data_IF_928971811399
#
_entry.id   IF_928971811399
#
_cell.length_a   1.000
_cell.length_b   1.000
_cell.length_c   1.000
_cell.angle_alpha   90.00
_cell.angle_beta   90.00
_cell.angle_gamma   90.00
#
_symmetry.space_group_name_H-M   'P 1'
#
loop_
_entity.id
_entity.type
_entity.pdbx_description
1 polymer ?
#
# COMPACT_ATOMS: atom_id res chain seq x y z
N UNK A 1 2.80 3.12 17.09
CA UNK A 1 4.26 4.50 16.66
C UNK A 1 4.72 4.98 15.64
N UNK A 2 5.00 6.13 16.05
CA UNK A 2 5.31 6.76 14.63
C UNK A 2 6.52 6.82 13.77
N UNK A 3 7.51 6.25 14.37
CA UNK A 3 8.26 5.59 13.85
C UNK A 3 8.10 4.33 12.67
N UNK A 4 7.75 3.53 13.56
CA UNK A 4 7.47 2.56 12.65
C UNK A 4 6.32 2.36 11.15
N UNK A 5 5.55 3.26 11.53
CA UNK A 5 5.06 3.96 10.41
C UNK A 5 5.60 4.18 9.22
N UNK A 6 6.40 5.50 9.31
CA UNK A 6 6.95 6.51 8.89
C UNK A 6 8.20 5.23 8.06
N UNK A 7 8.76 4.05 8.66
CA UNK A 7 9.24 3.10 8.02
C UNK A 7 8.98 2.73 6.89
N UNK A 8 7.80 1.90 7.51
CA UNK A 8 6.61 1.31 6.39
C UNK A 8 6.52 2.35 5.04
N UNK A 9 6.40 3.39 5.53
CA UNK A 9 5.78 4.17 4.09
C UNK A 9 7.02 4.47 3.96
N UNK A 10 8.34 4.41 4.08
CA UNK A 10 9.78 4.54 3.72
C UNK A 10 10.00 3.52 2.11
N UNK A 11 10.01 2.50 2.62
CA UNK A 11 10.30 0.82 2.44
C UNK A 11 8.99 1.10 0.82
N UNK A 12 7.87 1.49 0.81
CA UNK A 12 6.64 1.32 -0.14
C UNK A 12 7.09 2.14 -0.81
N UNK A 13 7.90 3.31 -1.09
CA UNK A 13 8.21 4.45 -1.88
C UNK A 13 9.38 3.71 -2.64
N UNK A 14 10.52 2.98 -1.93
CA UNK A 14 11.27 2.66 -2.26
C UNK A 14 11.25 1.28 -3.31
N UNK A 15 10.13 0.94 -2.82
CA UNK A 15 9.86 -0.56 -3.60
C UNK A 15 9.36 0.02 -5.40
N UNK A 16 9.08 1.45 -5.61
CA UNK A 16 8.72 1.76 -6.53
C UNK A 16 9.71 1.48 -7.91
N UNK A 17 10.87 1.48 -7.46
CA UNK A 17 12.30 1.67 -8.26
C UNK A 17 11.54 0.51 -8.91
N UNK A 18 11.11 -1.13 -8.45
CA UNK A 18 10.94 -1.94 -9.04
C UNK A 18 10.20 -2.21 -9.77
N UNK A 19 9.01 -1.42 -9.83
CA UNK A 19 7.94 -0.75 -10.90
C UNK A 19 8.64 0.13 -12.39
N UNK A 20 9.32 1.19 -12.35
CA UNK A 20 9.89 1.91 -13.24
C UNK A 20 11.40 3.00 -12.31
N UNK A 21 12.77 2.45 -13.24
CA UNK A 21 13.94 2.99 -12.49
C UNK A 21 13.60 4.37 -12.24
N UNK A 22 12.78 4.75 -13.53
CA UNK A 22 12.83 6.51 -12.57
C UNK A 22 12.04 6.71 -11.30
N UNK A 23 11.51 5.82 -10.47
CA UNK A 23 10.56 6.02 -9.43
C UNK A 23 11.83 5.71 -8.28
N UNK A 24 12.98 6.65 -8.22
CA UNK A 24 13.73 6.50 -7.26
C UNK A 24 13.69 8.00 -6.25
N UNK A 25 13.52 7.03 -5.03
CA UNK A 25 13.65 8.05 -3.78
C UNK A 25 14.80 7.84 -2.68
N UNK A 26 15.53 9.28 -2.48
CA UNK A 26 16.73 8.82 -1.59
C UNK A 26 15.75 8.83 0.11
N UNK A 27 16.69 8.65 0.93
CA UNK A 27 16.52 8.72 2.03
C UNK A 27 16.63 10.09 2.95
N UNK A 28 17.02 11.09 2.33
CA UNK A 28 17.61 12.23 2.36
C UNK A 28 16.54 12.90 2.31
N UNK A 29 15.97 13.19 1.33
CA UNK A 29 14.75 13.60 0.15
C UNK A 29 13.53 12.96 1.47
N UNK A 30 13.60 11.93 1.01
CA UNK A 30 11.96 11.51 3.05
C UNK A 30 12.86 12.13 4.07
N UNK A 31 12.94 11.96 4.81
CA UNK A 31 13.66 12.64 5.82
C UNK A 31 13.33 14.49 5.83
N UNK A 32 13.72 14.98 4.67
CA UNK A 32 13.58 16.40 4.61
C UNK A 32 11.69 16.51 4.63
N UNK A 33 11.11 15.67 3.52
CA UNK A 33 9.91 15.64 3.37
C UNK A 33 9.19 15.74 4.91
N UNK A 34 9.87 14.56 5.82
CA UNK A 34 9.17 14.50 7.56
C UNK A 34 9.30 15.60 7.87
N UNK A 35 10.48 16.17 8.29
CA UNK A 35 10.90 17.21 9.20
C UNK A 35 9.82 18.40 8.71
N UNK A 36 9.74 18.63 7.59
CA UNK A 36 8.77 19.66 6.97
C UNK A 36 7.42 19.57 7.28
N UNK A 37 7.40 18.19 7.28
CA UNK A 37 5.66 17.82 7.86
C UNK A 37 5.32 17.48 9.69
N UNK A 38 6.67 17.95 9.75
CA UNK A 38 6.22 18.37 11.38
C UNK A 38 6.22 19.57 11.84
N UNK A 39 6.62 20.25 10.98
CA UNK A 39 6.62 22.03 10.94
C UNK A 39 4.72 22.40 10.81
N UNK A 40 4.52 21.48 9.26
CA UNK A 40 3.13 22.10 8.46
C UNK A 40 2.04 21.17 9.05
N UNK A 41 2.29 20.27 9.78
CA UNK A 41 0.84 19.69 10.75
C UNK A 41 0.43 20.36 11.85
N UNK A 42 -0.47 19.87 12.14
CA UNK A 42 -1.79 20.49 13.23
C UNK A 42 -0.68 20.56 14.25
N UNK A 43 -0.38 21.51 15.20
CA UNK A 43 0.01 21.57 16.50
C UNK A 43 -0.95 20.90 17.46
N UNK A 44 -0.74 20.47 18.48
CA UNK A 44 -1.67 20.03 19.60
C UNK A 44 -0.81 19.81 20.97
N UNK A 45 -1.39 20.79 22.08
CA UNK A 45 -0.65 20.20 23.63
C UNK A 45 -1.12 19.19 24.30
N UNK A 46 -1.84 17.77 23.22
CA UNK A 46 -1.64 16.65 23.81
C UNK A 46 -1.06 15.99 22.72
N UNK A 47 -0.19 15.04 23.25
CA UNK A 47 0.86 14.17 22.81
C UNK A 47 0.42 13.46 22.10
N UNK A 48 -0.56 12.53 22.36
CA UNK A 48 -1.22 11.23 21.32
C UNK A 48 -1.89 11.92 19.82
N UNK A 49 -2.65 13.17 20.28
CA UNK A 49 -3.36 13.77 19.27
C UNK A 49 -2.51 14.36 18.58
N UNK A 50 -1.02 14.68 18.57
CA UNK A 50 -0.49 15.88 17.92
C UNK A 50 0.00 14.35 16.89
N UNK A 51 0.76 13.48 17.46
CA UNK A 51 1.29 12.56 16.70
C UNK A 51 0.15 11.49 15.90
N UNK A 52 -0.95 11.72 15.99
CA UNK A 52 -1.81 11.24 15.11
C UNK A 52 -2.49 12.11 13.70
N UNK A 53 -2.28 13.33 14.43
CA UNK A 53 -2.23 14.39 13.59
C UNK A 53 -1.68 14.58 12.30
N UNK A 54 0.15 14.43 12.77
CA UNK A 54 1.53 13.94 12.37
C UNK A 54 0.86 13.07 11.36
N UNK A 55 0.49 12.34 11.59
CA UNK A 55 0.67 10.50 10.93
C UNK A 55 -0.57 10.69 9.81
N UNK A 56 -1.40 11.05 10.11
CA UNK A 56 -2.88 11.61 9.51
C UNK A 56 -1.69 12.58 7.62
N UNK A 57 -1.00 13.68 8.33
CA UNK A 57 -0.83 14.62 7.79
C UNK A 57 0.01 14.08 6.88
N UNK A 58 1.04 13.35 6.88
CA UNK A 58 2.63 13.08 6.43
C UNK A 58 2.48 11.60 5.44
N UNK A 59 1.12 11.03 6.32
CA UNK A 59 0.92 10.00 4.92
C UNK A 59 0.06 10.72 3.58
N UNK A 60 -0.46 11.61 4.01
CA UNK A 60 -1.34 12.34 2.65
C UNK A 60 -0.51 13.34 1.73
N UNK A 61 0.43 14.21 2.62
CA UNK A 61 1.90 14.94 2.05
C UNK A 61 2.68 14.12 1.71
N UNK A 62 3.05 13.01 2.00
CA UNK A 62 4.09 11.72 0.88
C UNK A 62 3.29 11.48 0.24
N UNK A 63 2.21 10.87 -0.20
CA UNK A 63 1.19 10.41 -1.31
C UNK A 63 1.06 11.61 -2.44
N UNK A 64 1.00 13.07 -2.09
CA UNK A 64 0.65 13.84 -2.76
C UNK A 64 2.32 14.23 -3.50
N UNK A 65 2.61 13.97 -3.06
CA UNK A 65 4.16 14.20 -3.38
C UNK A 65 4.70 13.46 -3.96
N UNK A 66 4.76 12.18 -4.05
CA UNK A 66 4.92 10.78 -5.13
C UNK A 66 4.30 10.66 -6.14
N UNK A 67 3.14 11.13 -6.32
CA UNK A 67 2.20 11.50 -7.43
C UNK A 67 2.39 12.28 -8.20
N UNK A 68 3.24 13.45 -7.59
CA UNK A 68 3.75 14.45 -8.84
C UNK A 68 4.55 13.76 -9.93
N UNK A 69 5.40 12.95 -8.90
CA UNK A 69 6.48 12.18 -10.25
C UNK A 69 6.18 11.31 -10.67
N UNK A 70 5.24 10.56 -10.35
CA UNK A 70 4.58 9.01 -11.01
C UNK A 70 3.86 9.27 -12.20
N UNK A 71 3.64 8.52 -13.06
CA UNK A 71 3.14 8.51 -14.67
C UNK A 71 1.54 8.42 -14.29
N UNK A 72 0.43 9.07 -14.79
CA UNK A 72 -0.70 8.60 -14.17
C UNK A 72 -1.19 7.21 -14.16
N UNK A 73 -0.73 6.46 -14.79
CA UNK A 73 -0.95 4.67 -14.98
C UNK A 73 -0.64 4.31 -13.60
N UNK A 74 0.66 4.50 -12.83
CA UNK A 74 0.96 4.07 -11.96
C UNK A 74 0.62 4.68 -10.35
N UNK A 75 -0.24 5.51 -10.33
CA UNK A 75 -0.87 6.37 -9.47
C UNK A 75 -2.21 5.52 -8.31
N UNK A 76 -2.59 4.51 -9.01
CA UNK A 76 -3.88 3.79 -8.83
C UNK A 76 -3.30 2.52 -7.85
N UNK A 77 -1.92 1.79 -8.89
CA UNK A 77 -0.79 0.86 -8.03
C UNK A 77 -0.16 1.20 -6.55
N UNK A 78 0.39 2.73 -6.73
CA UNK A 78 0.78 3.14 -5.92
C UNK A 78 -0.05 3.04 -4.79
N UNK A 79 -1.43 3.95 -4.99
CA UNK A 79 -2.71 4.01 -3.69
C UNK A 79 -2.56 2.46 -3.26
N UNK A 80 -2.47 1.39 -4.41
CA UNK A 80 -2.98 0.35 -3.43
C UNK A 80 -1.61 -0.36 -3.04
N UNK A 81 -0.83 -0.34 -3.63
CA UNK A 81 0.50 -0.61 -2.20
C UNK A 81 0.63 0.19 -1.33
N UNK A 82 0.44 1.59 -1.24
CA UNK A 82 0.65 1.91 0.30
C UNK A 82 -0.46 1.74 1.20
N UNK A 83 -1.78 1.70 1.00
CA UNK A 83 -2.64 0.84 1.65
C UNK A 83 -2.53 -1.11 1.82
N UNK A 84 -1.89 -1.21 1.24
CA UNK A 84 -1.36 -2.55 1.50
C UNK A 84 -0.54 -3.15 2.49
N UNK A 85 0.61 -2.26 2.52
CA UNK A 85 1.81 -2.27 2.97
C UNK A 85 1.19 -1.64 4.37
N UNK A 86 0.67 -0.89 4.71
CA UNK A 86 0.52 -0.40 6.16
C UNK A 86 -0.55 -1.33 6.78
N UNK A 87 -1.74 -1.65 5.70
CA UNK A 87 -2.81 -3.18 6.36
C UNK A 87 -1.62 -4.19 7.02
N UNK A 88 -0.70 -4.73 5.79
CA UNK A 88 0.13 -5.72 6.29
C UNK A 88 0.92 -5.40 7.58
N UNK A 89 1.87 -4.14 7.42
CA UNK A 89 2.61 -3.60 8.52
C UNK A 89 1.49 -3.58 10.30
N UNK A 90 0.71 -3.31 10.25
CA UNK A 90 -0.50 -3.34 11.42
C UNK A 90 -1.11 -4.81 11.15
N UNK A 91 -0.68 -5.67 10.36
CA UNK A 91 -1.28 -7.14 10.79
C UNK A 91 -3.00 -7.43 10.59
N UNK A 92 -3.28 -6.06 9.93
CA UNK A 92 -4.96 -6.05 9.94
C UNK A 92 -4.96 -6.45 8.25
N UNK A 93 -4.27 -7.27 7.78
CA UNK A 93 -4.50 -7.88 6.11
C UNK A 93 -3.74 -9.53 6.16
N UNK A 94 -4.24 -9.92 6.19
CA UNK A 94 -3.53 -12.06 5.62
C UNK A 94 -2.71 -12.03 4.71
N UNK A 95 -1.44 -12.29 4.61
CA UNK A 95 -0.66 -12.21 3.56
C UNK A 95 -0.77 -13.38 2.71
N UNK A 96 -2.22 -14.79 3.02
CA UNK A 96 -2.48 -15.16 2.10
C UNK A 96 -3.41 -15.10 1.08
N UNK A 97 -3.79 -14.21 1.93
CA UNK A 97 -5.61 -13.76 1.17
C UNK A 97 -4.83 -12.64 0.26
N UNK A 98 -3.80 -11.66 0.55
CA UNK A 98 -3.40 -11.08 0.00
C UNK A 98 -2.33 -11.84 -1.60
N UNK A 99 -2.06 -12.67 -1.20
CA UNK A 99 -0.78 -13.53 -2.49
C UNK A 99 -2.44 -13.60 -3.28
N UNK A 100 -2.87 -14.70 -2.58
CA UNK A 100 -4.49 -14.68 -3.58
C UNK A 100 -4.85 -14.29 -4.60
N UNK A 101 -5.17 -12.85 -3.95
CA UNK A 101 -5.40 -11.79 -4.18
C UNK A 101 -4.68 -11.02 -5.56
N UNK A 102 -3.45 -11.19 -5.49
CA UNK A 102 -1.84 -11.12 -6.27
C UNK A 102 -1.92 -12.39 -7.66
N UNK A 103 -2.00 -13.35 -7.37
CA UNK A 103 -1.62 -14.56 -7.97
C UNK A 103 -2.59 -14.90 -9.25
N UNK A 104 -4.06 -14.71 -8.08
CA UNK A 104 -5.43 -15.23 -8.56
C UNK A 104 -5.19 -16.78 -7.93
N UNK A 105 -6.49 -17.75 -7.90
CA UNK A 105 -6.60 -18.63 -7.20
C UNK A 105 -5.97 -19.65 -8.60
N UNK A 106 -4.92 -19.50 -8.28
CA UNK A 106 -4.22 -20.89 -9.32
C UNK A 106 -4.23 -22.21 -8.61
N UNK A 107 -5.95 -22.66 -9.19
CA UNK A 107 -6.26 -24.62 -8.77
C UNK A 107 -4.51 -25.12 -9.01
N UNK A 108 -4.24 -25.09 -8.75
CA UNK A 108 -2.88 -26.59 -8.61
C UNK A 108 -3.28 -27.75 -8.77
N UNK A 109 -4.66 -28.12 -8.81
CA UNK A 109 -5.49 -29.14 -9.10
C UNK A 109 -6.93 -28.98 -9.69
N UNK A 110 -6.80 -28.11 -10.64
CA UNK A 110 -8.02 -28.24 -11.74
C UNK A 110 -8.81 -29.50 -11.66
N UNK A 111 -8.04 -30.52 -11.70
CA UNK A 111 -8.91 -32.10 -12.02
C UNK A 111 -9.39 -32.55 -10.93
N UNK A 112 -8.84 -31.82 -9.42
CA UNK A 112 -9.86 -32.39 -8.39
C UNK A 112 -10.58 -30.88 -7.89
N UNK A 113 -10.37 -29.78 -8.57
CA UNK A 113 -11.62 -28.96 -8.25
C UNK A 113 -13.14 -29.35 -8.53
N UNK A 114 -14.17 -29.05 -7.31
CA UNK A 114 -15.24 -29.36 -7.40
C UNK A 114 -16.06 -29.03 -8.70
N UNK A 115 -17.03 -29.59 -8.71
CA UNK A 115 -17.41 -29.21 -10.52
C UNK A 115 -18.32 -28.05 -10.49
N UNK A 116 -18.70 -26.89 -11.46
CA UNK A 116 -19.55 -25.77 -10.73
C UNK A 116 -21.33 -26.37 -10.42
N UNK A 117 -21.51 -26.04 -9.30
CA UNK A 117 -22.83 -26.29 -8.89
C UNK A 117 -23.60 -25.40 -8.99
N UNK A 118 -23.15 -24.37 -9.49
CA UNK A 118 -24.09 -22.71 -9.60
C UNK A 118 -23.94 -22.39 -10.94
N UNK A 119 -24.00 -22.83 -12.23
CA UNK A 119 -23.86 -22.86 -13.77
C UNK A 119 -25.09 -21.86 -13.98
N UNK A 120 -25.92 -21.76 -13.27
CA UNK A 120 -27.61 -20.83 -12.85
C UNK A 120 -27.38 -19.41 -13.47
N UNK A 121 -25.82 -18.95 -12.84
CA UNK A 121 -25.62 -17.57 -12.20
C UNK A 121 -23.83 -17.11 -12.21
N UNK A 122 -23.17 -18.48 -12.36
CA UNK A 122 -22.00 -18.47 -12.26
C UNK A 122 -21.40 -19.02 -13.63
N UNK A 123 -20.32 -18.43 -14.29
CA UNK A 123 -20.11 -18.84 -15.37
C UNK A 123 -18.75 -19.87 -14.91
N UNK A 124 -18.40 -21.29 -16.09
CA UNK A 124 -17.20 -22.19 -15.32
C UNK A 124 -15.57 -21.51 -15.29
N UNK A 125 -15.75 -20.25 -16.14
CA UNK A 125 -14.78 -19.83 -16.05
C UNK A 125 -14.17 -18.96 -14.90
N UNK A 126 -15.32 -18.47 -14.32
CA UNK A 126 -15.68 -17.65 -12.62
C UNK A 126 -15.23 -18.46 -11.80
N UNK A 127 -15.92 -19.61 -12.18
CA UNK A 127 -15.28 -20.94 -10.95
C UNK A 127 -14.02 -21.61 -10.76
N UNK A 128 -13.53 -21.69 -11.66
CA UNK A 128 -12.16 -22.09 -12.05
C UNK A 128 -11.11 -20.66 -11.39
N UNK A 129 -11.70 -19.72 -11.20
CA UNK A 129 -10.45 -18.64 -11.13
C UNK A 129 -10.49 -18.43 -9.64
#
# INVERSE_FOLDING_TARGET
>A
PVAYRTSLLFFCIASLADIDPMYQYSLDWFINLFVRAIADSEPSGDLPVRLDSLNSYFQYFLYRNVCRSLFEKDKLNFSMLLCASLLMGYNRMNADEWRQLLTGGVLLNADKAPRNQCKDWLDDKVWEA
#
